data_IF_365604318722
#
_entry.id   IF_365604318722
#
_cell.length_a   1.000
_cell.length_b   1.000
_cell.length_c   1.000
_cell.angle_alpha   90.00
_cell.angle_beta   90.00
_cell.angle_gamma   90.00
#
_symmetry.space_group_name_H-M   'P 1'
#
loop_
_entity.id
_entity.type
_entity.pdbx_description
1 polymer ?
#
# COMPACT_ATOMS: atom_id res chain seq x y z
N UNK A 1 9.00 -8.14 -15.19
CA UNK A 1 8.09 -7.82 -15.58
C UNK A 1 7.64 -8.57 -16.11
N UNK A 2 6.04 -9.50 -16.41
CA UNK A 2 5.81 -10.29 -16.95
C UNK A 2 4.62 -9.91 -17.43
N UNK A 3 4.07 -10.25 -18.74
CA UNK A 3 2.55 -10.22 -19.07
C UNK A 3 1.47 -10.82 -18.15
N UNK A 4 0.03 -10.29 -18.38
CA UNK A 4 -0.95 -10.57 -17.64
C UNK A 4 -1.33 -12.43 -18.00
N UNK A 5 -1.01 -12.67 -18.68
CA UNK A 5 -0.97 -14.11 -19.40
C UNK A 5 -0.14 -14.80 -18.73
N UNK A 6 1.16 -13.90 -18.52
CA UNK A 6 2.27 -15.52 -18.11
C UNK A 6 2.38 -15.14 -16.71
N UNK A 7 1.43 -14.18 -16.08
CA UNK A 7 1.68 -14.43 -14.31
C UNK A 7 0.39 -14.99 -13.96
N UNK A 8 -1.04 -15.29 -14.88
CA UNK A 8 -1.81 -16.36 -14.65
C UNK A 8 -1.57 -17.62 -13.51
N UNK A 9 -0.19 -18.04 -14.15
CA UNK A 9 -0.21 -19.44 -13.60
C UNK A 9 0.91 -18.99 -12.47
N UNK A 10 1.21 -18.07 -11.66
CA UNK A 10 1.17 -17.68 -10.45
C UNK A 10 0.65 -16.84 -9.67
N UNK A 11 0.07 -16.38 -10.39
CA UNK A 11 -0.91 -15.24 -9.27
C UNK A 11 -2.44 -15.38 -9.42
N UNK A 12 -2.74 -16.21 -8.60
CA UNK A 12 -4.37 -16.24 -8.41
C UNK A 12 -5.65 -14.90 -8.44
N UNK A 13 -6.42 -15.01 -9.09
CA UNK A 13 -7.40 -14.02 -9.58
C UNK A 13 -7.82 -12.96 -8.43
N UNK A 14 -7.56 -13.84 -7.03
CA UNK A 14 -7.82 -13.21 -5.77
C UNK A 14 -6.92 -12.93 -5.55
N UNK A 15 -5.65 -12.83 -5.29
CA UNK A 15 -4.64 -12.28 -4.73
C UNK A 15 -4.64 -10.54 -4.93
N UNK A 16 -4.15 -10.28 -3.96
CA UNK A 16 -4.52 -8.78 -3.42
C UNK A 16 -2.98 -8.31 -4.40
N UNK A 17 -2.84 -7.27 -4.93
CA UNK A 17 -2.02 -6.71 -5.89
C UNK A 17 -1.86 -5.08 -5.93
N UNK A 18 -0.59 -4.62 -5.27
CA UNK A 18 -0.27 -3.01 -5.55
C UNK A 18 0.21 -2.57 -6.59
N UNK A 19 -0.81 -1.39 -7.37
CA UNK A 19 -0.42 -1.21 -8.68
C UNK A 19 0.14 0.19 -8.51
N UNK A 20 0.85 0.38 -9.35
CA UNK A 20 1.61 2.13 -9.98
C UNK A 20 1.14 2.13 -11.59
N UNK A 21 0.81 3.13 -11.86
CA UNK A 21 0.52 3.28 -13.52
C UNK A 21 1.21 4.83 -13.60
N UNK A 22 1.52 5.06 -14.64
CA UNK A 22 1.98 6.27 -15.49
C UNK A 22 1.27 6.27 -17.00
N UNK A 23 0.70 7.25 -16.92
CA UNK A 23 0.39 7.57 -18.40
C UNK A 23 -0.38 6.47 -18.98
N UNK A 24 -1.81 5.78 -18.41
CA UNK A 24 -2.20 4.76 -18.80
C UNK A 24 -0.90 3.23 -18.71
N UNK A 25 0.04 3.49 -18.68
CA UNK A 25 1.09 2.07 -18.21
C UNK A 25 0.53 1.99 -16.82
N UNK A 26 0.82 0.29 -16.62
CA UNK A 26 0.55 -0.07 -14.88
C UNK A 26 1.25 -1.40 -15.00
N UNK A 27 1.61 -1.20 -13.86
CA UNK A 27 2.64 -2.24 -12.94
C UNK A 27 2.03 -3.02 -11.47
N UNK A 28 1.31 -4.33 -11.97
CA UNK A 28 1.33 -4.82 -10.72
C UNK A 28 2.01 -5.46 -9.62
N UNK A 29 2.20 -5.25 -8.28
CA UNK A 29 3.04 -6.15 -7.89
C UNK A 29 2.29 -7.18 -6.81
N UNK A 30 2.38 -8.57 -7.33
CA UNK A 30 1.36 -9.22 -6.37
C UNK A 30 2.32 -9.53 -4.75
N UNK A 31 1.15 -9.30 -3.45
CA UNK A 31 2.03 -9.11 -2.70
C UNK A 31 2.46 -10.87 -2.14
N UNK A 32 2.56 -11.71 -2.12
CA UNK A 32 3.03 -12.69 -2.05
C UNK A 32 4.44 -12.73 -2.72
N UNK A 33 4.29 -11.99 -4.21
CA UNK A 33 5.63 -12.07 -5.10
C UNK A 33 6.80 -10.87 -4.67
N UNK A 34 6.22 -9.91 -3.84
CA UNK A 34 7.30 -8.75 -3.70
C UNK A 34 7.38 -9.02 -2.21
N UNK A 35 7.07 -10.09 -1.42
CA UNK A 35 7.07 -9.79 0.25
C UNK A 35 8.57 -10.12 0.60
N UNK A 36 9.23 -11.10 -0.33
CA UNK A 36 10.25 -11.40 0.02
C UNK A 36 11.68 -10.63 -0.47
N UNK A 37 11.45 -9.97 -1.85
CA UNK A 37 12.54 -8.68 -1.87
C UNK A 37 11.77 -7.51 -1.51
N UNK A 38 10.90 -7.33 -0.72
CA UNK A 38 10.24 -6.19 -0.43
C UNK A 38 10.26 -5.08 -1.07
N UNK A 39 10.82 -4.92 -2.14
CA UNK A 39 11.44 -3.79 -3.38
C UNK A 39 11.01 -4.37 -4.77
N UNK A 40 10.84 -3.23 -5.47
CA UNK A 40 10.79 -3.67 -7.17
C UNK A 40 10.60 -2.34 -8.12
N UNK A 41 11.45 -2.68 -9.22
CA UNK A 41 11.17 -1.67 -10.18
C UNK A 41 12.74 -0.63 -9.98
N UNK A 42 13.46 -0.78 -9.10
CA UNK A 42 14.57 0.26 -8.69
C UNK A 42 15.05 0.63 -10.06
N UNK A 43 15.74 -0.36 -10.84
CA UNK A 43 16.32 0.25 -12.35
C UNK A 43 15.66 0.05 -13.74
N UNK A 44 14.03 -0.42 -13.64
CA UNK A 44 13.32 -0.49 -14.76
C UNK A 44 12.49 0.55 -15.01
N UNK A 45 12.54 1.66 -15.16
CA UNK A 45 11.31 2.77 -15.02
C UNK A 45 10.14 2.60 -15.79
N UNK A 46 9.28 3.17 -15.00
CA UNK A 46 7.73 3.19 -15.72
C UNK A 46 7.32 4.24 -16.56
N UNK A 47 7.31 3.95 -17.72
CA UNK A 47 6.77 4.87 -18.94
C UNK A 47 7.78 5.95 -18.77
N UNK A 48 9.23 5.46 -18.90
CA UNK A 48 10.16 6.66 -18.72
C UNK A 48 10.65 7.27 -17.31
N UNK A 49 10.09 7.20 -16.60
CA UNK A 49 10.26 7.44 -15.05
C UNK A 49 10.46 6.25 -13.97
N UNK A 50 11.80 6.94 -13.09
CA UNK A 50 12.21 6.04 -12.01
C UNK A 50 11.23 5.76 -11.39
N UNK A 51 11.04 4.46 -10.87
CA UNK A 51 10.18 4.24 -9.76
C UNK A 51 10.57 2.86 -8.87
N UNK A 52 10.47 3.20 -7.49
CA UNK A 52 10.41 1.81 -6.64
C UNK A 52 8.80 1.67 -6.33
N UNK A 53 8.44 0.41 -6.06
CA UNK A 53 7.87 -0.51 -5.25
C UNK A 53 7.97 -0.82 -4.46
N UNK A 54 7.81 -0.67 -3.22
CA UNK A 54 8.31 -0.89 -1.97
C UNK A 54 6.83 -1.80 -0.92
N UNK A 55 7.29 -2.94 -0.49
CA UNK A 55 5.90 -3.36 0.32
C UNK A 55 6.73 -4.08 1.70
N UNK A 56 6.13 -3.93 2.92
CA UNK A 56 6.19 -3.86 3.70
C UNK A 56 5.03 -5.02 4.56
N UNK A 57 5.31 -6.40 4.66
CA UNK A 57 4.08 -7.11 5.12
C UNK A 57 3.90 -7.70 6.71
N UNK A 58 4.54 -6.69 7.34
CA UNK A 58 4.04 -6.90 8.46
C UNK A 58 3.19 -5.46 9.15
N UNK A 59 3.29 -4.35 7.94
CA UNK A 59 2.18 -3.38 8.24
C UNK A 59 1.20 -3.54 6.98
N UNK A 60 1.06 -4.31 6.34
CA UNK A 60 0.54 -4.83 5.03
C UNK A 60 0.15 -3.54 3.98
N UNK A 61 1.04 -2.82 3.74
CA UNK A 61 1.65 -1.70 3.30
C UNK A 61 2.66 -1.53 1.94
N UNK A 62 2.26 -1.21 0.77
CA UNK A 62 2.45 -0.78 -0.31
C UNK A 62 3.07 0.53 -1.01
N UNK A 63 3.68 0.66 -1.10
CA UNK A 63 4.37 2.42 -1.39
C UNK A 63 5.26 2.23 -2.63
N UNK A 64 4.32 3.19 -3.82
CA UNK A 64 5.84 3.33 -4.61
C UNK A 64 6.02 4.54 -4.65
N UNK A 65 7.65 4.56 -5.07
CA UNK A 65 8.34 6.14 -4.39
C UNK A 65 9.21 6.32 -6.16
N UNK A 66 9.41 8.09 -6.30
CA UNK A 66 10.54 7.81 -7.24
C UNK A 66 12.06 8.02 -6.22
N UNK A 67 12.39 7.20 -6.52
CA UNK A 67 13.62 6.74 -5.49
C UNK A 67 14.78 7.92 -6.06
N UNK A 68 14.61 9.51 -5.29
CA UNK A 68 15.00 10.32 -5.64
C UNK A 68 15.31 11.25 -4.43
N UNK A 69 16.33 12.12 -3.70
CA UNK A 69 16.55 12.96 -2.87
C UNK A 69 17.07 14.03 -2.92
N UNK A 70 16.42 15.37 -3.10
CA UNK A 70 17.65 16.65 -3.40
C UNK A 70 18.03 16.15 -4.98
N UNK A 71 17.63 15.85 -5.90
CA UNK A 71 18.14 15.56 -7.41
C UNK A 71 19.26 14.29 -7.31
N UNK A 72 19.16 13.80 -6.12
CA UNK A 72 20.33 12.49 -6.10
C UNK A 72 19.72 11.02 -6.11
N UNK A 73 19.76 10.61 -7.05
CA UNK A 73 18.98 9.37 -7.12
C UNK A 73 19.56 7.99 -6.06
N UNK A 74 19.02 7.26 -5.25
CA UNK A 74 18.74 6.58 -3.92
C UNK A 74 19.39 4.85 -4.47
N UNK A 75 19.99 4.58 -3.94
CA UNK A 75 20.62 3.04 -3.96
C UNK A 75 19.75 2.39 -2.86
N UNK A 76 18.44 2.09 -2.62
CA UNK A 76 17.72 1.74 -1.69
C UNK A 76 18.17 0.26 -1.80
N UNK A 77 18.29 -0.31 -0.03
CA UNK A 77 18.17 -1.63 0.57
C UNK A 77 16.60 -1.79 1.90
N UNK A 78 16.50 -2.75 1.86
CA UNK A 78 16.35 -3.34 3.17
C UNK A 78 16.98 -3.15 4.16
N UNK A 79 17.09 -2.11 5.41
CA UNK A 79 17.59 -2.54 6.16
C UNK A 79 16.87 -2.73 8.04
N UNK A 80 16.03 -2.47 8.04
CA UNK A 80 15.42 -2.86 9.38
C UNK A 80 13.70 -2.69 9.49
N UNK A 81 13.02 -2.84 10.86
CA UNK A 81 11.68 -2.59 11.00
C UNK A 81 11.62 -1.73 12.06
N UNK A 82 10.60 -0.15 12.38
CA UNK A 82 10.13 0.50 13.31
C UNK A 82 8.84 0.22 13.27
N UNK A 83 8.16 0.53 14.28
CA UNK A 83 6.99 0.37 14.71
C UNK A 83 6.32 -0.30 13.31
N UNK A 84 6.37 -1.62 13.70
CA UNK A 84 6.07 -2.77 12.51
C UNK A 84 6.00 -2.48 10.78
N UNK A 85 6.82 -1.06 10.54
CA UNK A 85 6.69 -0.97 9.33
C UNK A 85 8.25 -0.84 8.56
N UNK A 86 8.77 -0.74 7.58
CA UNK A 86 9.50 -1.21 6.98
C UNK A 86 10.73 0.07 6.97
N UNK A 87 12.28 0.18 7.49
CA UNK A 87 13.14 0.97 7.27
C UNK A 87 14.42 0.74 6.00
N UNK A 88 14.33 1.44 5.11
CA UNK A 88 14.89 1.16 3.98
C UNK A 88 16.81 1.97 4.35
N UNK A 89 17.61 1.73 3.53
CA UNK A 89 18.22 2.36 4.07
C UNK A 89 19.44 2.70 1.96
N UNK A 90 19.68 4.25 2.11
CA UNK A 90 20.38 4.39 1.43
C UNK A 90 21.80 3.84 1.40
N UNK A 91 22.18 3.10 0.21
CA UNK A 91 23.82 2.34 0.43
C UNK A 91 24.62 3.58 0.11
N UNK A 92 24.67 4.64 -0.68
CA UNK A 92 26.10 5.27 -0.46
C UNK A 92 25.95 6.38 0.60
N UNK A 93 25.36 5.98 1.40
CA UNK A 93 25.58 7.44 2.95
C UNK A 93 24.99 6.18 4.43
N UNK A 94 24.66 5.45 4.16
CA UNK A 94 23.91 4.52 5.28
C UNK A 94 22.58 4.96 5.78
N UNK A 95 22.24 6.51 5.45
CA UNK A 95 20.91 6.71 5.71
C UNK A 95 19.84 5.86 5.85
N UNK A 96 19.21 5.76 7.07
CA UNK A 96 17.54 5.15 7.23
C UNK A 96 16.54 6.29 6.40
N UNK A 97 15.56 5.54 6.20
CA UNK A 97 14.36 6.16 5.90
C UNK A 97 13.22 5.53 6.01
N UNK A 98 12.56 5.79 6.91
CA UNK A 98 11.07 5.32 6.91
C UNK A 98 10.18 5.06 6.37
N UNK A 99 9.75 4.08 5.22
CA UNK A 99 8.66 3.73 4.33
C UNK A 99 7.30 4.48 4.29
N UNK A 100 6.95 4.59 5.42
CA UNK A 100 5.42 5.39 5.58
C UNK A 100 5.41 6.31 5.39
N UNK A 101 6.59 7.38 5.49
CA UNK A 101 6.83 8.38 5.56
C UNK A 101 7.78 8.88 3.83
N UNK A 102 8.51 7.82 3.24
CA UNK A 102 9.59 8.33 2.56
C UNK A 102 10.11 8.73 2.47
N UNK A 103 10.74 9.34 3.65
CA UNK A 103 12.06 10.30 4.23
C UNK A 103 12.48 9.92 4.88
N UNK A 104 13.93 10.24 5.45
CA UNK A 104 15.24 10.02 6.00
C UNK A 104 14.44 10.26 7.65
N UNK A 105 14.99 9.58 8.65
CA UNK A 105 14.66 9.53 10.02
C UNK A 105 14.78 10.96 11.16
N UNK A 106 16.45 11.05 10.54
CA UNK A 106 16.78 12.44 10.82
C UNK A 106 15.99 13.67 10.56
N UNK A 107 15.45 13.55 9.27
CA UNK A 107 14.50 15.56 8.90
C UNK A 107 12.89 15.06 9.36
N UNK A 108 12.73 14.28 10.10
CA UNK A 108 11.83 14.27 10.83
C UNK A 108 11.83 15.30 12.09
N UNK A 109 10.70 15.91 12.00
CA UNK A 109 9.99 16.92 13.55
C UNK A 109 9.16 15.98 14.53
N UNK A 110 10.33 15.81 14.85
CA UNK A 110 9.79 15.52 16.42
C UNK A 110 9.22 16.61 17.36
N UNK A 111 8.76 18.10 16.89
CA UNK A 111 8.50 18.85 17.90
C UNK A 111 7.08 18.34 18.24
N UNK A 112 6.56 17.98 17.53
CA UNK A 112 5.12 17.52 16.40
C UNK A 112 4.28 16.46 17.26
N UNK A 113 3.48 16.10 18.34
CA UNK A 113 3.16 14.83 18.69
C UNK A 113 1.85 14.46 17.35
N UNK A 114 2.22 14.47 16.30
CA UNK A 114 1.14 14.30 15.44
C UNK A 114 2.21 14.00 14.03
N UNK A 115 1.47 13.82 12.70
CA UNK A 115 1.77 13.31 11.72
C UNK A 115 3.05 13.91 11.42
N UNK A 116 4.40 13.40 11.48
CA UNK A 116 5.60 14.07 10.69
C UNK A 116 5.68 14.23 9.42
N UNK A 117 5.69 15.44 8.94
CA UNK A 117 6.17 16.85 7.61
C UNK A 117 7.75 16.84 7.57
N UNK A 118 8.49 16.31 6.75
CA UNK A 118 10.00 16.68 6.79
C UNK A 118 9.86 18.36 6.20
N UNK A 119 10.48 18.66 7.47
CA UNK A 119 11.35 20.24 7.50
C UNK A 119 11.13 20.80 5.97
N UNK A 120 11.60 19.90 5.07
CA UNK A 120 11.91 20.58 3.53
C UNK A 120 11.72 19.12 2.70
N UNK A 121 9.88 19.53 2.15
CA UNK A 121 9.85 18.87 1.02
C UNK A 121 10.70 17.78 0.08
N UNK A 122 11.71 18.41 -0.29
CA UNK A 122 12.83 17.87 -1.41
C UNK A 122 13.68 16.97 -0.33
N UNK A 123 13.35 16.67 1.13
CA UNK A 123 14.38 15.60 1.50
C UNK A 123 13.25 14.22 2.05
N UNK A 124 12.17 14.46 1.11
CA UNK A 124 11.72 13.19 0.80
C UNK A 124 11.59 12.42 -0.12
N UNK A 125 11.77 11.29 -0.50
CA UNK A 125 11.14 10.95 -1.67
C UNK A 125 10.04 10.90 -2.43
N UNK A 126 9.25 11.41 -3.95
CA UNK A 126 7.91 11.83 -4.34
C UNK A 126 7.34 10.21 -4.28
N UNK A 127 5.94 10.55 -3.67
CA UNK A 127 5.49 9.43 -3.71
C UNK A 127 4.78 9.21 -4.80
N UNK A 128 3.59 7.70 -5.42
CA UNK A 128 3.50 7.73 -6.33
C UNK A 128 1.72 6.77 -6.10
N UNK A 129 1.05 7.62 -6.85
CA UNK A 129 -0.11 7.35 -6.22
C UNK A 129 -0.65 5.69 -6.45
N UNK A 130 -0.42 4.65 -5.18
CA UNK A 130 -0.71 3.33 -5.38
C UNK A 130 -2.20 3.13 -5.23
N UNK A 131 -2.42 2.22 -5.50
CA UNK A 131 -3.53 1.64 -5.58
C UNK A 131 -3.19 -0.24 -5.25
N UNK A 132 -4.41 -0.42 -4.31
CA UNK A 132 -4.58 -1.93 -3.95
C UNK A 132 -5.63 -2.11 -4.55
N UNK A 133 -5.98 -3.76 -4.92
CA UNK A 133 -7.01 -4.29 -6.01
C UNK A 133 -6.87 -5.52 -5.48
N UNK A 134 -7.50 -6.50 -6.11
CA UNK A 134 -7.60 -8.02 -6.28
C UNK A 134 -6.38 -8.15 -8.03
N UNK A 135 -6.02 -9.14 -8.25
CA UNK A 135 -5.47 -9.07 -9.63
C UNK A 135 -7.07 -9.06 -10.35
N UNK A 136 -7.76 -9.95 -10.29
CA UNK A 136 -8.52 -9.82 -11.24
C UNK A 136 -9.71 -8.27 -11.74
N UNK A 137 -9.48 -7.80 -10.81
CA UNK A 137 -9.18 -6.00 -10.59
C UNK A 137 -8.79 -5.30 -11.36
N UNK A 138 -7.08 -5.33 -11.31
CA UNK A 138 -5.86 -5.16 -12.16
C UNK A 138 -6.58 -5.83 -13.63
N UNK A 139 -6.62 -6.81 -13.76
CA UNK A 139 -6.50 -7.26 -15.44
C UNK A 139 -8.16 -6.48 -16.15
N UNK A 140 -8.87 -6.32 -15.59
CA UNK A 140 -10.18 -5.53 -16.15
C UNK A 140 -9.52 -4.09 -16.32
N UNK A 141 -9.12 -3.45 -15.19
CA UNK A 141 -8.49 -2.41 -15.24
C UNK A 141 -7.51 -1.94 -16.00
N UNK A 142 -6.33 -2.44 -16.27
CA UNK A 142 -5.41 -2.79 -17.13
C UNK A 142 -4.73 -3.61 -17.72
N UNK A 143 -5.54 -3.95 -19.12
CA UNK A 143 -5.29 -5.39 -19.34
C UNK A 143 -4.18 -5.45 -20.14
N UNK A 144 -3.78 -4.33 -20.55
CA UNK A 144 -1.95 -4.67 -21.00
C UNK A 144 -0.89 -4.35 -20.53
N UNK A 145 -1.80 -4.12 -19.07
CA UNK A 145 -0.52 -3.70 -17.15
C UNK A 145 0.58 -5.29 -17.43
N UNK A 146 1.88 -5.07 -16.96
CA UNK A 146 2.93 -5.75 -16.25
C UNK A 146 2.60 -6.03 -15.33
N UNK A 147 3.14 -7.32 -14.53
CA UNK A 147 3.03 -7.91 -13.61
C UNK A 147 4.49 -8.54 -12.75
N UNK A 148 4.64 -7.65 -11.44
CA UNK A 148 6.23 -8.37 -11.05
C UNK A 148 5.96 -9.70 -10.69
N UNK A 149 7.08 -10.56 -10.84
CA UNK A 149 7.17 -11.86 -10.34
C UNK A 149 8.64 -12.60 -10.28
N UNK A 150 8.71 -12.39 -8.81
CA UNK A 150 10.20 -13.10 -8.32
C UNK A 150 9.90 -14.49 -8.53
N UNK A 151 10.40 -14.84 -10.01
CA UNK A 151 10.86 -16.17 -10.08
C UNK A 151 12.08 -16.84 -9.41
N UNK A 152 11.70 -17.99 -9.49
CA UNK A 152 12.80 -18.91 -8.53
C UNK A 152 13.81 -19.24 -9.52
N UNK A 153 14.98 -18.95 -8.88
CA UNK A 153 16.28 -19.30 -9.71
C UNK A 153 16.09 -20.97 -10.49
N UNK A 154 16.68 -20.63 -11.79
CA UNK A 154 17.05 -21.58 -12.79
C UNK A 154 18.05 -22.65 -12.22
N UNK A 155 18.76 -22.55 -11.12
CA UNK A 155 19.90 -23.28 -10.41
C UNK A 155 18.57 -24.47 -9.53
N UNK A 156 19.00 -25.91 -9.79
CA UNK A 156 18.08 -26.79 -9.05
C UNK A 156 18.23 -26.60 -7.80
N UNK A 157 19.38 -26.38 -7.06
CA UNK A 157 19.71 -26.45 -5.38
C UNK A 157 19.49 -24.84 -5.24
N UNK A 158 19.50 -24.30 -5.52
CA UNK A 158 18.79 -22.96 -5.36
C UNK A 158 17.53 -22.66 -5.37
N UNK A 159 16.67 -23.22 -6.15
CA UNK A 159 15.58 -23.36 -6.69
C UNK A 159 14.56 -24.02 -4.88
N UNK A 160 14.93 -25.21 -4.73
CA UNK A 160 14.81 -26.25 -3.54
C UNK A 160 14.73 -25.01 -2.77
N UNK A 161 16.06 -24.30 -2.08
CA UNK A 161 16.28 -23.62 -0.94
C UNK A 161 15.19 -22.28 -1.34
N UNK A 162 15.08 -21.51 -2.01
CA UNK A 162 13.88 -20.61 -1.97
C UNK A 162 12.78 -21.16 -2.72
N UNK A 163 12.29 -22.12 -2.53
CA UNK A 163 11.03 -23.13 -2.39
C UNK A 163 10.54 -23.19 -0.87
N UNK A 164 11.50 -23.19 -0.46
CA UNK A 164 11.40 -23.65 0.78
C UNK A 164 11.71 -22.74 1.68
N UNK A 165 12.32 -21.41 1.08
CA UNK A 165 12.17 -19.86 3.11
C UNK A 165 10.96 -19.59 1.87
N UNK A 166 10.75 -19.49 1.00
CA UNK A 166 9.32 -18.87 0.44
C UNK A 166 8.11 -19.44 0.85
N UNK A 167 8.17 -21.03 1.51
CA UNK A 167 6.88 -21.36 1.57
C UNK A 167 7.16 -20.85 2.96
N UNK A 168 7.94 -21.26 3.89
CA UNK A 168 8.29 -20.68 5.35
C UNK A 168 7.97 -19.57 5.42
N UNK A 169 8.63 -18.22 4.75
CA UNK A 169 8.30 -17.30 5.16
C UNK A 169 6.19 -16.90 5.01
N UNK A 170 6.07 -17.45 3.91
CA UNK A 170 4.60 -16.82 3.68
C UNK A 170 3.93 -17.60 4.67
N UNK A 171 3.84 -19.09 5.27
CA UNK A 171 3.42 -19.29 6.09
C UNK A 171 3.03 -18.41 7.43
N UNK A 172 4.45 -18.13 7.65
CA UNK A 172 5.05 -17.14 8.79
C UNK A 172 3.76 -15.93 8.69
N UNK A 173 4.07 -15.16 7.52
CA UNK A 173 2.92 -13.69 7.16
C UNK A 173 1.35 -14.45 7.44
N UNK A 174 1.34 -14.88 6.50
CA UNK A 174 -0.09 -15.51 6.54
C UNK A 174 -0.30 -15.64 8.02
N UNK A 175 -0.07 -16.39 8.81
CA UNK A 175 -0.22 -16.78 10.53
C UNK A 175 -0.42 -15.04 11.10
N UNK A 176 0.90 -14.59 10.89
CA UNK A 176 0.55 -13.13 11.29
C UNK A 176 -0.38 -12.43 10.90
N UNK A 177 -1.00 -11.88 9.58
CA UNK A 177 -2.00 -11.62 9.47
C UNK A 177 -3.03 -11.85 10.08
N UNK A 178 -3.65 -13.02 10.21
CA UNK A 178 -4.54 -13.58 11.07
C UNK A 178 -4.72 -13.43 12.75
N UNK A 179 -3.27 -12.98 13.73
CA UNK A 179 -3.60 -13.02 15.02
C UNK A 179 -3.69 -11.55 14.95
N UNK A 180 -4.13 -11.42 16.22
CA UNK A 180 -4.71 -10.12 16.48
C UNK A 180 -3.61 -9.23 16.93
N UNK A 181 -2.50 -9.83 17.11
CA UNK A 181 -1.46 -8.87 17.91
C UNK A 181 -0.92 -8.71 16.46
N UNK A 182 0.30 -7.33 17.00
CA UNK A 182 1.06 -6.83 16.11
C UNK A 182 2.26 -8.07 15.75
N UNK A 183 3.31 -8.08 15.14
CA UNK A 183 4.36 -9.17 14.88
C UNK A 183 5.45 -8.66 15.71
N UNK A 184 5.58 -7.70 16.18
CA UNK A 184 6.86 -6.83 16.89
C UNK A 184 6.39 -5.99 18.17
N UNK A 185 6.53 -6.51 19.22
CA UNK A 185 6.48 -5.27 20.61
C UNK A 185 7.37 -5.03 20.29
N UNK A 186 6.96 -4.01 19.10
CA UNK A 186 8.34 -2.60 19.19
C UNK A 186 7.27 -1.36 19.02
N UNK A 187 5.80 -1.58 19.26
CA UNK A 187 4.90 -0.34 19.31
C UNK A 187 5.42 0.94 20.30
N UNK A 188 5.18 1.95 19.75
CA UNK A 188 5.21 2.83 21.16
C UNK A 188 3.80 3.31 21.70
N UNK A 189 3.08 2.86 20.64
CA UNK A 189 1.52 3.57 21.16
C UNK A 189 0.57 2.34 20.99
N UNK A 190 -0.72 2.35 21.83
CA UNK A 190 -1.69 1.18 21.39
C UNK A 190 -3.03 2.08 21.31
N UNK A 191 -3.96 1.81 20.40
CA UNK A 191 -5.24 2.27 19.91
C UNK A 191 -5.93 1.44 19.54
N UNK A 192 -7.03 1.36 20.49
CA UNK A 192 -8.00 0.71 20.67
C UNK A 192 -9.96 0.83 19.88
N UNK A 193 -9.45 1.96 19.44
CA UNK A 193 -10.42 2.41 18.10
C UNK A 193 -11.21 1.49 16.91
N UNK A 194 -9.88 0.59 16.68
CA UNK A 194 -10.02 -0.26 15.69
C UNK A 194 -9.71 -1.51 16.47
N UNK A 195 -9.93 -2.85 16.13
CA UNK A 195 -9.02 -3.95 15.68
C UNK A 195 -7.54 -3.95 14.99
N UNK A 196 -6.08 -4.68 15.68
CA UNK A 196 -5.19 -4.07 15.19
C UNK A 196 -4.80 -4.54 13.89
N UNK A 197 -5.53 -5.50 13.31
CA UNK A 197 -5.33 -5.92 11.69
C UNK A 197 -6.28 -5.87 11.17
N UNK A 198 -7.15 -4.45 11.78
CA UNK A 198 -8.09 -3.81 10.37
C UNK A 198 -7.85 -3.34 9.40
N UNK A 199 -7.62 -3.11 8.04
CA UNK A 199 -7.07 -2.63 6.81
C UNK A 199 -8.11 -1.02 7.13
N UNK A 200 -7.21 0.03 6.89
CA UNK A 200 -7.12 1.18 6.77
C UNK A 200 -6.54 1.76 5.13
N UNK A 201 -7.18 2.81 4.97
CA UNK A 201 -6.76 3.30 3.38
C UNK A 201 -6.47 4.80 4.14
N UNK A 202 -5.34 5.16 4.36
CA UNK A 202 -5.36 6.54 5.25
C UNK A 202 -4.40 7.35 4.56
N UNK A 203 -4.93 8.88 4.90
CA UNK A 203 -4.30 10.21 3.88
C UNK A 203 -3.59 10.57 5.24
N UNK A 204 -2.45 11.46 4.32
CA UNK A 204 -2.01 12.52 5.71
C UNK A 204 -1.69 14.01 5.17
N UNK A 205 -2.10 15.00 4.71
CA UNK A 205 -1.90 15.98 4.64
C UNK A 205 -1.28 17.35 5.08
N UNK A 206 -0.28 17.15 5.57
CA UNK A 206 0.62 18.40 6.33
C UNK A 206 0.42 17.60 7.68
N UNK A 207 0.00 18.00 8.88
CA UNK A 207 -0.22 18.25 10.11
C UNK A 207 -1.23 16.66 10.22
N UNK A 208 -2.46 16.89 9.66
CA UNK A 208 -3.56 16.20 9.69
C UNK A 208 -3.62 14.77 8.57
N UNK A 209 -4.32 14.07 9.77
CA UNK A 209 -4.41 12.52 9.25
C UNK A 209 -5.90 12.05 9.42
N UNK A 210 -6.22 11.90 8.18
CA UNK A 210 -7.36 10.83 8.37
C UNK A 210 -7.54 9.11 7.87
N UNK A 211 -8.23 8.28 8.23
CA UNK A 211 -8.53 7.05 7.60
C UNK A 211 -9.90 6.70 7.36
N UNK A 212 -9.99 5.81 6.24
CA UNK A 212 -11.51 5.40 6.37
C UNK A 212 -11.21 3.24 6.54
N UNK A 213 -12.17 2.90 6.91
CA UNK A 213 -13.20 1.58 6.15
C UNK A 213 -13.41 1.86 5.25
N UNK A 214 -13.08 0.15 4.17
CA UNK A 214 -13.97 -0.25 2.73
C UNK A 214 -15.49 -0.15 3.13
N UNK A 215 -15.49 -0.51 4.35
CA UNK A 215 -16.99 -1.08 4.95
C UNK A 215 -18.03 0.00 4.95
N UNK A 216 -16.86 1.21 5.70
CA UNK A 216 -17.68 2.22 6.13
C UNK A 216 -17.79 3.18 4.34
N UNK A 217 -16.89 3.25 3.30
CA UNK A 217 -17.23 4.33 2.19
C UNK A 217 -18.45 3.03 1.54
N UNK A 218 -18.35 1.75 1.27
CA UNK A 218 -19.74 0.99 0.76
C UNK A 218 -20.77 1.59 1.26
N UNK A 219 -21.20 1.73 2.78
CA UNK A 219 -22.43 1.67 3.64
C UNK A 219 -22.55 3.51 3.49
N UNK A 220 -21.96 4.16 3.03
CA UNK A 220 -22.18 5.46 2.29
C UNK A 220 -22.62 5.45 0.96
N UNK A 221 -22.60 4.48 0.31
CA UNK A 221 -22.70 4.61 -0.87
C UNK A 221 -21.95 4.08 -1.79
N UNK A 222 -20.70 4.20 -1.82
CA UNK A 222 -19.62 3.73 -2.30
C UNK A 222 -18.84 5.35 -2.83
N UNK A 223 -19.53 6.70 -2.34
CA UNK A 223 -19.27 7.87 -2.29
C UNK A 223 -18.85 8.50 -0.85
N UNK A 224 -17.56 9.08 -0.68
CA UNK A 224 -17.30 10.02 0.78
C UNK A 224 -16.74 11.38 0.31
N UNK A 225 -17.25 12.12 0.39
CA UNK A 225 -16.38 13.47 0.56
C UNK A 225 -15.86 13.65 1.71
N UNK A 226 -14.45 14.66 1.55
CA UNK A 226 -13.84 14.37 3.23
C UNK A 226 -12.87 16.01 2.63
N UNK A 227 -12.26 15.96 3.95
CA UNK A 227 -11.47 17.46 3.92
C UNK A 227 -10.22 16.78 4.82
N UNK A 228 -8.95 17.02 4.51
CA UNK A 228 -7.87 16.74 4.80
C UNK A 228 -6.44 17.98 5.05
N UNK A 229 -6.40 18.19 5.83
CA UNK A 229 -4.93 19.21 6.06
C UNK A 229 -5.50 20.97 4.86
N UNK A 230 -7.21 21.27 5.03
CA UNK A 230 -7.41 21.67 4.29
C UNK A 230 -8.11 21.34 2.81
N UNK A 231 -7.58 20.40 2.27
CA UNK A 231 -7.43 19.69 1.34
C UNK A 231 -8.95 18.85 0.52
N UNK A 232 -9.83 19.36 0.00
CA UNK A 232 -11.23 18.57 -0.21
C UNK A 232 -10.52 17.61 -0.95
N UNK A 233 -11.26 16.20 -0.61
CA UNK A 233 -11.00 15.07 -0.99
C UNK A 233 -12.47 14.36 -1.51
N UNK A 234 -12.24 13.00 -2.62
CA UNK A 234 -13.38 12.33 -2.57
C UNK A 234 -12.71 10.81 -2.34
N UNK A 235 -13.42 9.89 -1.57
CA UNK A 235 -12.67 8.61 -1.66
C UNK A 235 -13.91 8.05 -1.85
N UNK A 236 -13.62 6.78 -2.97
CA UNK A 236 -14.47 6.02 -3.77
C UNK A 236 -13.96 4.77 -3.62
N UNK A 237 -15.20 3.80 -3.23
CA UNK A 237 -15.07 2.28 -3.36
C UNK A 237 -15.34 1.88 -4.92
N UNK A 238 -14.39 0.99 -5.50
CA UNK A 238 -14.88 0.58 -6.87
C UNK A 238 -15.26 -1.21 -6.88
N UNK A 239 -16.28 -1.76 -6.84
CA UNK A 239 -17.08 -3.24 -6.47
C UNK A 239 -16.21 -3.63 -7.91
N UNK A 240 -16.40 -3.25 -9.01
CA UNK A 240 -15.85 -3.97 -10.84
C UNK A 240 -14.59 -3.80 -10.41
N UNK A 241 -13.52 -3.11 -9.86
CA UNK A 241 -12.14 -3.39 -9.85
C UNK A 241 -11.57 -3.90 -8.32
N UNK A 242 -12.81 -4.07 -6.87
CA UNK A 242 -12.61 -4.23 -5.60
C UNK A 242 -11.06 -3.33 -5.15
N UNK A 243 -11.48 -2.07 -5.37
CA UNK A 243 -10.16 -1.28 -4.75
C UNK A 243 -11.29 -0.28 -3.87
N UNK A 244 -10.69 0.42 -3.58
CA UNK A 244 -11.05 1.88 -2.90
C UNK A 244 -9.73 3.04 -3.38
N UNK A 245 -10.16 4.08 -3.86
CA UNK A 245 -9.13 5.11 -4.34
C UNK A 245 -9.64 6.82 -3.56
N UNK A 246 -8.65 7.30 -3.39
CA UNK A 246 -8.58 9.13 -2.96
C UNK A 246 -8.50 9.55 -4.24
N UNK A 247 -9.20 11.01 -4.42
CA UNK A 247 -8.72 11.67 -5.60
C UNK A 247 -8.86 13.55 -4.81
N UNK A 248 -8.08 14.30 -5.08
CA UNK A 248 -8.63 15.72 -4.94
C UNK A 248 -9.72 15.81 -5.16
N UNK A 249 -10.60 16.91 -4.45
CA UNK A 249 -11.79 17.20 -5.13
C UNK A 249 -11.20 19.15 -5.73
N UNK A 250 -11.13 19.58 -6.42
CA UNK A 250 -10.57 21.00 -7.04
C UNK A 250 -11.72 21.18 -7.84
N UNK A 251 -12.96 20.83 -7.27
CA UNK A 251 -14.03 21.57 -7.80
C UNK A 251 -15.03 21.82 -6.33
N UNK A 252 -15.66 23.19 -6.68
CA UNK A 252 -16.65 24.21 -5.69
C UNK A 252 -17.57 23.28 -5.26
N UNK A 253 -18.06 22.06 -5.57
CA UNK A 253 -18.90 20.86 -5.18
C UNK A 253 -18.87 19.81 -4.57
N UNK A 254 -19.46 19.06 -3.98
CA UNK A 254 -19.29 17.72 -3.80
C UNK A 254 -19.11 16.29 -4.81
N UNK A 255 -18.70 15.97 -5.30
CA UNK A 255 -18.55 14.97 -6.03
C UNK A 255 -19.37 13.39 -5.47
N UNK A 256 -20.19 13.13 -6.51
CA UNK A 256 -21.16 12.12 -6.02
C UNK A 256 -21.14 11.02 -7.12
N UNK A 257 -20.47 11.38 -8.21
CA UNK A 257 -20.10 10.48 -8.98
C UNK A 257 -18.92 10.36 -10.28
N UNK A 258 -18.04 9.43 -9.23
CA UNK A 258 -16.46 8.95 -9.99
C UNK A 258 -16.65 7.53 -10.12
N UNK A 259 -15.68 7.73 -11.57
CA UNK A 259 -14.80 6.16 -11.88
C UNK A 259 -13.50 6.04 -11.60
N UNK A 260 -13.61 4.43 -11.87
CA UNK A 260 -12.02 3.97 -11.05
C UNK A 260 -10.71 5.02 -11.31
N UNK A 261 -10.59 5.74 -12.78
CA UNK A 261 -9.77 6.39 -13.33
C UNK A 261 -9.81 7.92 -12.75
N UNK A 262 -10.76 8.62 -11.85
CA UNK A 262 -10.65 9.55 -11.60
C UNK A 262 -12.02 10.76 -12.47
N UNK A 263 -12.64 9.84 -13.16
CA UNK A 263 -13.36 10.98 -14.01
C UNK A 263 -14.71 10.97 -13.63
N UNK A 264 -15.54 12.21 -13.56
CA UNK A 264 -16.03 12.83 -12.88
C UNK A 264 -17.48 13.87 -13.70
N UNK A 265 -18.60 14.22 -13.75
CA UNK A 265 -19.24 15.01 -14.93
C UNK A 265 -18.73 15.95 -15.16
N UNK A 266 -18.01 16.69 -14.12
CA UNK A 266 -17.22 18.15 -14.45
C UNK A 266 -15.99 17.68 -14.55
N UNK A 267 -15.51 17.02 -15.16
CA UNK A 267 -13.86 16.51 -15.37
C UNK A 267 -13.18 15.26 -15.01
N UNK A 268 -11.98 15.26 -15.07
CA UNK A 268 -10.68 14.29 -14.33
C UNK A 268 -10.20 14.68 -13.35
N UNK A 269 -10.34 14.04 -12.12
CA UNK A 269 -9.38 14.65 -11.00
C UNK A 269 -8.00 13.81 -10.36
N UNK A 270 -7.55 14.09 -9.80
CA UNK A 270 -6.29 13.36 -9.43
C UNK A 270 -6.00 13.15 -8.57
N UNK A 271 -5.53 11.58 -8.49
CA UNK A 271 -5.46 10.86 -7.05
C UNK A 271 -4.18 11.24 -6.41
N UNK A 272 -4.79 11.07 -5.02
CA UNK A 272 -3.54 11.42 -3.90
C UNK A 272 -2.43 10.59 -3.77
N UNK A 273 -1.55 11.00 -4.09
CA UNK A 273 -0.14 10.50 -4.41
C UNK A 273 0.14 9.92 -2.36
N UNK A 274 -0.62 10.95 -1.34
CA UNK A 274 -0.23 10.41 0.34
C UNK A 274 -1.32 9.26 0.76
N UNK A 275 -1.73 8.79 -0.42
CA UNK A 275 -2.66 7.29 -0.13
C UNK A 275 -1.99 6.25 0.58
N UNK A 276 -2.14 5.75 1.87
CA UNK A 276 -1.64 4.40 2.17
C UNK A 276 -2.73 3.31 2.37
N UNK A 277 -3.08 2.72 0.94
CA UNK A 277 -3.89 1.76 0.81
C UNK A 277 -3.60 0.29 1.78
N UNK A 278 -4.78 0.22 2.53
CA UNK A 278 -5.12 -0.77 3.11
C UNK A 278 -3.90 -1.47 3.95
N UNK A 279 -3.43 -0.54 4.60
CA UNK A 279 -2.55 -1.00 5.81
C UNK A 279 -3.35 -1.42 6.51
N UNK A 280 -2.32 -2.12 7.92
CA UNK A 280 -3.24 -2.30 9.25
C UNK A 280 -3.36 -1.44 10.07
N UNK A 281 -4.37 -1.05 10.53
CA UNK A 281 -4.97 0.09 11.47
C UNK A 281 -3.42 0.11 12.92
N UNK A 282 -3.34 -0.67 13.49
CA UNK A 282 -2.13 -0.86 14.52
C UNK A 282 -0.52 0.32 13.84
N UNK A 283 -0.87 -0.38 12.64
CA UNK A 283 0.54 0.86 11.84
C UNK A 283 0.03 2.44 11.64
N UNK A 284 -1.20 1.88 11.27
CA UNK A 284 -1.23 3.89 11.23
C UNK A 284 -1.52 4.50 12.43
N UNK A 285 -2.58 4.31 13.20
CA UNK A 285 -2.32 4.76 14.58
C UNK A 285 -0.97 4.66 15.58
N UNK A 286 -0.08 4.11 15.14
CA UNK A 286 1.68 4.60 15.58
C UNK A 286 1.75 5.54 14.93
N UNK A 287 2.20 5.66 13.73
CA UNK A 287 2.91 6.58 12.74
C UNK A 287 1.57 7.92 12.73
N UNK A 288 0.62 8.11 12.99
CA UNK A 288 -0.73 8.93 12.62
C UNK A 288 -1.43 8.69 14.30
N UNK A 289 -1.03 9.43 15.61
CA UNK A 289 -2.38 9.10 16.47
C UNK A 289 -3.33 10.01 16.67
N UNK A 290 -2.89 10.84 15.92
CA UNK A 290 -4.32 12.27 16.10
C UNK A 290 -4.77 12.09 14.80
N UNK A 291 -4.77 10.92 14.21
CA UNK A 291 -6.19 10.99 13.38
C UNK A 291 -7.13 10.39 13.26
N UNK A 292 -8.42 11.33 12.26
CA UNK A 292 -9.58 10.56 12.53
C UNK A 292 -9.88 9.44 11.95
N UNK A 293 -10.98 8.83 12.04
CA UNK A 293 -11.14 7.55 12.13
C UNK A 293 -13.08 7.44 11.62
N UNK A 294 -13.26 6.70 10.12
CA UNK A 294 -13.88 7.07 9.80
C UNK A 294 -14.38 5.45 9.60
N UNK A 295 -15.30 5.12 10.29
CA UNK A 295 -15.68 3.47 10.90
C UNK A 295 -17.19 3.10 10.89
N UNK A 296 -17.60 2.10 10.53
CA UNK A 296 -18.96 1.77 11.03
C UNK A 296 -19.13 1.56 12.30
N UNK A 297 -19.94 2.10 13.53
CA UNK A 297 -19.85 2.47 14.47
C UNK A 297 -20.64 0.99 14.86
N UNK A 298 -19.75 -0.11 15.46
CA UNK A 298 -20.51 -1.59 16.32
C UNK A 298 -19.72 -2.85 15.25
N UNK A 299 -18.86 -2.57 14.02
CA UNK A 299 -18.45 -3.39 13.32
C UNK A 299 -17.18 -3.74 14.28
N UNK A 300 -17.34 -5.05 15.45
CA UNK A 300 -16.41 -5.92 15.56
C UNK A 300 -15.68 -6.17 13.98
N UNK A 301 -14.60 -5.98 13.80
CA UNK A 301 -14.18 -6.14 12.39
C UNK A 301 -13.37 -7.94 12.49
N UNK A 302 -14.12 -9.02 12.32
CA UNK A 302 -14.00 -10.36 12.40
C UNK A 302 -14.48 -11.25 11.59
N UNK A 303 -15.07 -10.79 10.41
CA UNK A 303 -15.91 -11.41 9.47
C UNK A 303 -14.76 -11.28 8.33
N UNK A 304 -14.09 -10.23 8.21
CA UNK A 304 -13.60 -9.99 6.97
C UNK A 304 -12.44 -10.92 6.31
N UNK A 305 -12.11 -11.96 7.49
CA UNK A 305 -10.84 -12.71 7.25
C UNK A 305 -11.26 -14.17 7.48
N UNK A 306 -12.45 -13.88 6.86
CA UNK A 306 -12.76 -15.51 6.90
C UNK A 306 -13.27 -15.93 5.68
N UNK A 307 -13.69 -14.98 4.49
CA UNK A 307 -14.33 -15.30 3.46
C UNK A 307 -12.85 -15.71 2.72
N UNK A 308 -12.22 -14.85 2.82
CA UNK A 308 -10.57 -14.69 1.68
C UNK A 308 -10.02 -16.48 1.77
N UNK A 309 -10.38 -16.94 3.35
CA UNK A 309 -9.15 -18.29 3.36
C UNK A 309 -10.12 -19.75 3.68
N UNK A 310 -10.96 -19.20 2.59
CA UNK A 310 -12.03 -20.85 2.28
C UNK A 310 -11.67 -21.44 1.29
N UNK A 311 -11.35 -20.41 0.15
CA UNK A 311 -11.05 -21.26 -1.28
C UNK A 311 -9.73 -21.11 -1.71
N UNK A 312 -8.46 -21.06 -0.76
CA UNK A 312 -6.99 -21.27 -1.14
C UNK A 312 -6.78 -22.75 -0.38
N UNK A 313 -7.66 -23.35 -0.04
CA UNK A 313 -7.43 -25.06 0.76
C UNK A 313 -7.56 -25.75 -0.02
N UNK A 314 -8.35 -26.19 -1.32
CA UNK A 314 -8.76 -26.99 -1.99
C UNK A 314 -7.41 -26.66 -3.37
N UNK A 315 -6.62 -26.28 -3.50
CA UNK A 315 -5.74 -26.26 -5.10
C UNK A 315 -4.21 -26.82 -4.84
N UNK A 316 -4.33 -27.14 -3.45
CA UNK A 316 -2.85 -27.69 -3.29
C UNK A 316 -2.87 -29.75 -3.31
N UNK A 317 -4.17 -29.69 -3.42
CA UNK A 317 -4.40 -31.60 -3.89
C UNK A 317 -4.60 -31.68 -5.05
N UNK A 318 -3.76 -32.01 -6.13
CA UNK A 318 -3.86 -32.39 -7.55
C UNK A 318 -2.32 -32.23 -8.40
#
# INVERSE_FOLDING_TARGET
YYSIEEAKDYVSPFSQVLVIENNGVARAHPQAQIMRPHMAGNDQGLNGENVVMTYCAMANLGLGYTPEVEGQTLDLEVLAQHGNNLILRDNRNGEPIQQIYGFREKDVDTSADGPVCPLRPTLAMRPWPTYRMTFRGFQKAYPEGTVFLNKPSSNPVLYLLDFVLDMVFTASIDRQHREAKPLMDNMSRYDDRLPNKTYVWGVNIGSDATCWTDDFVVEHGNVVNATVGGRPLVVAWHPRYESLGVWYNDTDSPIIDIDFFGNTPSGQVKRVEALKPGLFWHVWAEFFPHTDVNRINGSQGQEAAKESTSHDATINAA
#
